data_IF_044976150749
#
_entry.id   IF_044976150749
#
_cell.length_a   1.000
_cell.length_b   1.000
_cell.length_c   1.000
_cell.angle_alpha   90.00
_cell.angle_beta   90.00
_cell.angle_gamma   90.00
#
_symmetry.space_group_name_H-M   'P 1'
#
loop_
_entity.id
_entity.type
_entity.pdbx_description
1 polymer ?
#
# COMPACT_ATOMS: atom_id res chain seq x y z
N UNK A 1 17.15 -2.03 -8.41
CA UNK A 1 17.51 -1.94 -7.34
C UNK A 1 16.57 -2.97 -7.00
N UNK A 2 17.41 -3.46 -5.52
CA UNK A 2 16.63 -4.13 -4.19
C UNK A 2 15.98 -2.44 -3.37
N UNK A 3 14.49 -2.51 -2.65
CA UNK A 3 13.94 -1.99 -2.11
C UNK A 3 14.99 -1.44 -0.52
N UNK A 4 16.18 -0.31 -0.62
CA UNK A 4 16.60 0.05 -0.06
C UNK A 4 16.84 0.40 1.04
N UNK A 5 15.00 0.14 1.63
CA UNK A 5 14.27 0.79 2.39
C UNK A 5 13.46 0.06 3.38
N UNK A 6 12.58 -0.04 4.21
CA UNK A 6 11.58 -0.59 4.88
C UNK A 6 10.19 -0.60 4.00
N UNK A 7 9.90 -1.62 3.52
CA UNK A 7 8.62 -2.10 2.63
C UNK A 7 7.15 -1.38 3.33
N UNK A 8 7.33 -2.04 4.70
CA UNK A 8 6.41 -1.78 5.60
C UNK A 8 6.32 -0.44 6.22
N UNK A 9 7.73 0.16 6.22
CA UNK A 9 7.30 2.10 6.11
C UNK A 9 7.31 2.56 4.75
N UNK A 10 7.08 1.87 3.43
CA UNK A 10 6.64 1.82 2.04
C UNK A 10 5.15 2.68 2.72
N UNK A 11 4.49 1.48 2.76
CA UNK A 11 2.76 1.02 2.72
C UNK A 11 2.43 2.23 3.79
N UNK A 12 3.20 2.18 5.60
CA UNK A 12 2.54 3.01 5.97
C UNK A 12 2.71 4.79 5.85
N UNK A 13 3.96 5.21 4.76
CA UNK A 13 3.65 6.58 4.18
C UNK A 13 2.37 6.54 3.30
N UNK A 14 2.27 5.43 2.21
CA UNK A 14 1.07 5.26 1.44
C UNK A 14 -0.28 5.50 2.48
N UNK A 15 -0.30 4.97 3.29
CA UNK A 15 -1.92 5.03 4.29
C UNK A 15 -1.34 6.51 4.69
N UNK A 16 -0.64 6.88 5.31
CA UNK A 16 -0.55 8.46 5.64
C UNK A 16 -0.78 9.38 4.36
N UNK A 17 -0.39 8.81 3.23
CA UNK A 17 -0.98 9.63 2.37
C UNK A 17 0.53 10.83 1.57
N UNK A 18 1.88 10.55 2.63
CA UNK A 18 2.99 11.21 2.13
C UNK A 18 3.60 10.23 1.00
N UNK A 19 3.09 8.99 0.12
CA UNK A 19 3.93 8.33 -1.20
C UNK A 19 2.17 7.77 -1.29
N UNK A 20 2.29 7.77 -3.08
CA UNK A 20 1.82 7.25 -3.78
C UNK A 20 2.00 6.40 -5.00
N UNK A 21 1.42 5.21 -5.44
CA UNK A 21 2.16 4.41 -6.30
C UNK A 21 1.25 4.96 -7.77
N UNK A 22 2.50 4.87 -8.55
CA UNK A 22 2.16 5.07 -10.10
C UNK A 22 2.94 4.52 -11.38
N UNK A 23 2.55 4.13 -12.15
CA UNK A 23 3.68 2.68 -13.16
C UNK A 23 5.15 3.63 -13.27
N UNK A 24 5.40 5.26 -13.52
CA UNK A 24 6.90 5.56 -13.34
C UNK A 24 7.43 4.81 -11.88
N UNK A 25 6.70 5.12 -10.70
CA UNK A 25 7.67 4.57 -9.81
C UNK A 25 7.69 3.16 -9.81
N UNK A 26 6.49 2.56 -9.75
CA UNK A 26 6.90 0.86 -10.09
C UNK A 26 8.04 0.03 -10.81
N UNK A 27 8.10 1.23 -11.97
CA UNK A 27 9.05 0.15 -13.43
C UNK A 27 10.47 0.52 -12.56
N UNK A 28 10.89 1.23 -11.36
CA UNK A 28 12.02 0.68 -10.81
C UNK A 28 12.23 -0.25 -10.10
N UNK A 29 11.20 -1.20 -9.91
CA UNK A 29 11.44 -2.22 -8.57
C UNK A 29 11.70 -3.30 -9.67
N UNK A 30 12.32 -4.58 -9.20
CA UNK A 30 11.63 -5.85 -9.60
C UNK A 30 10.67 -6.80 -9.49
N UNK A 31 10.17 -7.57 -9.92
CA UNK A 31 9.56 -8.51 -9.65
C UNK A 31 9.63 -9.14 -8.49
N UNK A 32 10.62 -9.39 -7.66
CA UNK A 32 10.76 -10.08 -6.93
C UNK A 32 10.51 -8.40 -5.34
N UNK A 33 10.80 -7.82 -5.45
CA UNK A 33 10.69 -5.97 -4.92
C UNK A 33 9.15 -5.76 -4.84
N UNK A 34 8.37 -6.22 -6.61
CA UNK A 34 6.80 -5.59 -6.41
C UNK A 34 6.15 -6.76 -5.79
N UNK A 35 6.65 -7.99 -5.41
CA UNK A 35 5.73 -8.90 -4.26
C UNK A 35 5.87 -8.52 -3.43
N UNK A 36 6.79 -8.41 -2.52
CA UNK A 36 7.63 -7.38 -1.65
C UNK A 36 6.77 -6.70 -0.76
N UNK A 37 6.70 -5.30 -1.40
CA UNK A 37 5.51 -4.31 -1.93
C UNK A 37 3.94 -4.53 -1.51
N UNK A 38 3.82 -5.26 -2.37
CA UNK A 38 2.17 -6.44 -2.44
C UNK A 38 2.28 -6.95 -0.85
N UNK A 39 2.88 -7.51 -0.45
CA UNK A 39 2.72 -8.03 1.02
C UNK A 39 2.72 -6.99 1.92
N UNK A 40 3.43 -6.18 1.89
CA UNK A 40 3.67 -5.24 2.97
C UNK A 40 2.26 -4.40 3.11
N UNK A 41 1.79 -3.92 1.70
CA UNK A 41 0.45 -2.94 1.83
C UNK A 41 -0.68 -3.75 2.98
N UNK A 42 -0.83 -4.79 1.91
CA UNK A 42 -1.47 -6.17 2.60
C UNK A 42 -1.79 -6.25 3.97
N UNK A 43 -0.27 -6.34 5.02
CA UNK A 43 0.48 -6.37 6.05
C UNK A 43 -0.21 -5.08 7.16
N UNK A 44 0.25 -3.93 6.24
CA UNK A 44 -0.57 -2.74 7.15
C UNK A 44 -1.66 -2.76 6.87
N UNK A 45 -2.17 -2.97 5.56
CA UNK A 45 -4.03 -2.96 5.69
C UNK A 45 -4.75 -3.86 7.02
N UNK A 46 -3.91 -5.26 7.01
CA UNK A 46 -4.67 -5.75 8.47
C UNK A 46 -4.66 -4.98 9.81
N UNK A 47 -3.17 -4.25 10.37
CA UNK A 47 -2.89 -3.86 11.20
C UNK A 47 -4.19 -2.10 11.25
N UNK A 48 -4.02 -2.10 9.94
CA UNK A 48 -5.23 -0.36 10.36
C UNK A 48 -6.67 -0.93 10.65
N UNK A 49 -7.01 -2.38 10.13
CA UNK A 49 -8.32 -2.77 10.18
C UNK A 49 -8.28 -3.31 11.43
N UNK A 50 -7.41 -3.82 12.39
CA UNK A 50 -6.97 -4.28 13.40
C UNK A 50 -7.20 -3.02 14.81
N UNK A 51 -7.27 -1.64 14.10
CA UNK A 51 -7.01 -0.70 15.16
C UNK A 51 -8.74 -0.49 15.34
N UNK A 52 -9.25 -0.95 16.63
CA UNK A 52 -10.52 -0.37 16.94
C UNK A 52 -10.88 1.25 17.28
N UNK A 53 -11.76 1.64 17.12
CA UNK A 53 -12.09 3.32 16.49
C UNK A 53 -13.53 2.82 17.42
N UNK A 54 -13.59 4.01 18.25
CA UNK A 54 -15.07 4.81 18.65
C UNK A 54 -16.56 4.74 17.58
N UNK A 55 -16.85 4.30 17.73
CA UNK A 55 -17.87 4.74 16.00
C UNK A 55 -18.89 6.21 16.25
N UNK A 56 -18.85 6.82 17.54
CA UNK A 56 -18.74 7.93 17.83
C UNK A 56 -18.23 8.89 17.31
N UNK A 57 -16.97 8.64 17.41
CA UNK A 57 -15.98 9.53 16.63
C UNK A 57 -15.50 9.12 15.03
N UNK A 58 -16.89 10.32 14.79
CA UNK A 58 -16.72 10.24 13.31
C UNK A 58 -15.23 10.93 12.18
N UNK A 59 -14.53 11.69 13.15
CA UNK A 59 -13.20 11.70 12.10
C UNK A 59 -12.33 10.64 12.69
N UNK A 60 -12.14 10.13 13.29
CA UNK A 60 -11.41 8.37 13.85
C UNK A 60 -11.76 7.57 12.57
N UNK A 61 -12.99 7.42 12.58
CA UNK A 61 -13.35 6.38 11.76
C UNK A 61 -13.36 6.77 10.16
N UNK A 62 -13.41 8.20 9.87
CA UNK A 62 -12.83 9.02 8.42
C UNK A 62 -11.74 8.80 8.01
N UNK A 63 -10.74 8.73 9.36
CA UNK A 63 -9.19 8.63 9.14
C UNK A 63 -8.63 7.23 8.56
N UNK A 64 -9.26 6.29 9.71
CA UNK A 64 -9.13 5.18 9.19
C UNK A 64 -9.33 4.51 8.36
N UNK A 65 -10.78 5.04 7.53
CA UNK A 65 -11.66 4.42 6.58
C UNK A 65 -10.42 5.45 4.95
N UNK A 66 -10.26 6.31 5.24
CA UNK A 66 -9.28 6.84 4.39
C UNK A 66 -7.52 6.42 3.98
N UNK A 67 -7.27 5.99 5.20
CA UNK A 67 -5.81 4.85 5.25
C UNK A 67 -5.85 3.83 4.37
N UNK A 68 -7.42 2.91 4.37
CA UNK A 68 -7.49 1.81 4.15
C UNK A 68 -8.02 2.27 2.40
N UNK A 69 -8.39 3.30 2.06
CA UNK A 69 -8.75 3.21 0.98
C UNK A 69 -7.67 3.56 -0.54
N UNK A 70 -6.83 4.61 0.43
CA UNK A 70 -4.97 5.09 0.03
C UNK A 70 -3.92 3.73 -0.40
N UNK A 71 -4.40 2.43 0.75
CA UNK A 71 -3.47 1.29 0.70
C UNK A 71 -4.21 0.14 -0.62
N UNK A 72 -5.97 0.83 -1.14
CA UNK A 72 -6.43 -0.22 -1.24
C UNK A 72 -6.43 -0.09 -2.97
N UNK A 73 -5.99 1.46 -3.35
CA UNK A 73 -5.54 1.79 -4.59
C UNK A 73 -4.41 1.56 -4.96
N UNK A 74 -3.49 1.83 -4.13
CA UNK A 74 -1.66 1.15 -4.35
C UNK A 74 -2.20 0.09 -4.48
N UNK A 75 -2.46 -0.90 -3.85
CA UNK A 75 -2.46 -2.50 -4.19
C UNK A 75 -3.35 -2.71 -5.81
N UNK A 76 -4.37 -1.76 -6.26
CA UNK A 76 -4.72 -1.72 -6.79
C UNK A 76 -4.01 -0.80 -8.51
N UNK A 77 -3.48 0.02 -8.36
CA UNK A 77 -2.33 0.14 -9.50
C UNK A 77 -1.12 -1.04 -9.82
N UNK A 78 -1.11 -1.29 -8.29
CA UNK A 78 0.25 -2.04 -8.52
C UNK A 78 -0.27 -3.67 -9.03
N UNK A 79 -1.59 -4.15 -8.90
CA UNK A 79 -1.82 -5.23 -9.74
C UNK A 79 -1.70 -5.07 -11.08
N UNK A 80 -2.27 -3.95 -11.38
CA UNK A 80 -2.71 -3.08 -13.03
C UNK A 80 -1.49 -3.50 -13.71
N UNK A 81 -0.51 -2.77 -13.07
CA UNK A 81 0.95 -2.75 -13.68
C UNK A 81 1.37 -3.78 -13.78
N UNK A 82 1.96 -4.67 -12.67
CA UNK A 82 2.28 -6.24 -13.00
C UNK A 82 1.50 -6.90 -14.25
N UNK A 83 -0.48 -7.01 -13.96
CA UNK A 83 -0.56 -7.84 -15.37
C UNK A 83 -0.42 -7.38 -16.64
N UNK A 84 -0.41 -5.75 -16.76
CA UNK A 84 0.23 -5.13 -18.15
C UNK A 84 1.59 -5.55 -18.38
N UNK A 85 2.62 -6.21 -17.59
CA UNK A 85 4.02 -6.48 -17.52
C UNK A 85 4.26 -7.82 -17.71
N UNK A 86 3.08 -8.51 -17.59
CA UNK A 86 2.93 -9.98 -17.47
C UNK A 86 4.02 -10.63 -16.27
N UNK A 87 4.42 -10.00 -15.21
CA UNK A 87 5.03 -10.12 -13.86
C UNK A 87 3.82 -11.12 -12.72
N UNK A 88 3.99 -12.02 -12.67
CA UNK A 88 3.53 -13.18 -11.83
C UNK A 88 3.95 -12.57 -10.36
N UNK A 89 2.79 -12.20 -9.42
CA UNK A 89 2.58 -11.88 -7.96
C UNK A 89 1.39 -12.26 -7.70
#
# INVERSE_FOLDING_TARGET
>A
MAISGNPKKMAQDIAGGYLSLSPPVLKKYTPADLKVILNSLALVQREIRQVQVPLDDVPLVKAKNTQLSRLNQAGMVLRSYCKKQRIPI
#
